data_IF_557396249855
#
_entry.id   IF_557396249855
#
_cell.length_a   1.000
_cell.length_b   1.000
_cell.length_c   1.000
_cell.angle_alpha   90.00
_cell.angle_beta   90.00
_cell.angle_gamma   90.00
#
_symmetry.space_group_name_H-M   'P 1'
#
loop_
_entity.id
_entity.type
_entity.pdbx_description
1 polymer ?
#
# COMPACT_ATOMS: atom_id res chain seq x y z
N UNK A 1 10.91 -47.36 -1.41
CA UNK A 1 10.95 -46.29 -2.41
C UNK A 1 10.60 -45.51 -2.54
N UNK A 2 8.50 -45.63 -2.38
CA UNK A 2 7.37 -45.43 -2.80
C UNK A 2 7.66 -43.66 -1.31
N UNK A 3 7.64 -43.99 0.04
CA UNK A 3 7.26 -43.16 1.39
C UNK A 3 8.27 -42.04 0.89
N UNK A 4 9.97 -42.42 0.66
CA UNK A 4 10.63 -41.35 0.39
C UNK A 4 10.12 -39.97 -1.09
N UNK A 5 9.54 -40.65 -2.12
CA UNK A 5 9.14 -39.59 -3.21
C UNK A 5 8.18 -38.62 -2.78
N UNK A 6 7.04 -39.31 -1.85
CA UNK A 6 5.94 -38.70 -1.49
C UNK A 6 6.36 -37.66 -0.49
N UNK A 7 7.21 -38.00 0.58
CA UNK A 7 7.80 -37.20 1.32
C UNK A 7 8.55 -35.84 0.53
N UNK A 8 9.55 -36.13 -0.17
CA UNK A 8 10.49 -35.15 -1.21
C UNK A 8 9.67 -34.14 -1.81
N UNK A 9 8.39 -34.69 -2.85
CA UNK A 9 7.54 -34.14 -2.78
C UNK A 9 6.57 -33.21 -2.29
N UNK A 10 6.11 -33.47 -1.52
CA UNK A 10 5.65 -32.61 -0.60
C UNK A 10 6.53 -31.72 0.39
N UNK A 11 7.94 -31.53 0.61
CA UNK A 11 8.86 -30.54 0.66
C UNK A 11 9.09 -29.99 -0.18
N UNK A 12 8.69 -30.13 -1.31
CA UNK A 12 9.35 -29.26 -2.95
C UNK A 12 8.06 -28.52 -2.80
N UNK A 13 6.87 -28.65 -2.28
CA UNK A 13 6.02 -28.25 -2.84
C UNK A 13 5.76 -27.09 -1.66
N UNK A 14 6.02 -27.54 -0.20
CA UNK A 14 5.80 -26.57 0.64
C UNK A 14 7.09 -25.58 0.27
N UNK A 15 8.55 -26.05 -0.37
CA UNK A 15 9.03 -24.53 -0.19
C UNK A 15 9.26 -23.83 -0.99
N UNK A 16 8.36 -24.56 -2.61
CA UNK A 16 7.95 -23.64 -3.33
C UNK A 16 6.61 -23.09 -3.16
N UNK A 17 5.58 -23.20 -2.48
CA UNK A 17 4.54 -22.08 -1.46
C UNK A 17 5.71 -20.85 -1.09
N UNK A 18 6.23 -21.30 0.24
CA UNK A 18 6.67 -20.32 1.32
C UNK A 18 7.83 -19.18 0.24
N UNK A 19 8.36 -19.67 -0.67
CA UNK A 19 9.33 -19.02 -1.40
C UNK A 19 7.97 -18.22 -2.76
N UNK A 20 6.94 -18.58 -3.09
CA UNK A 20 5.90 -18.15 -3.46
C UNK A 20 5.12 -16.66 -2.47
N UNK A 21 4.78 -17.13 -1.25
CA UNK A 21 3.97 -16.14 -0.31
C UNK A 21 5.18 -15.15 0.05
N UNK A 22 6.24 -15.78 0.38
CA UNK A 22 7.50 -14.74 0.46
C UNK A 22 7.81 -13.65 -0.40
N UNK A 23 7.68 -14.12 -1.46
CA UNK A 23 7.56 -12.94 -3.07
C UNK A 23 6.22 -12.28 -3.03
N UNK A 24 5.01 -12.12 -2.94
CA UNK A 24 3.79 -11.45 -3.28
C UNK A 24 4.27 -10.38 -1.34
N UNK A 25 4.22 -11.13 -0.21
CA UNK A 25 4.18 -10.48 0.49
C UNK A 25 4.82 -9.23 0.72
N UNK A 26 6.59 -9.45 0.17
CA UNK A 26 7.54 -8.16 0.27
C UNK A 26 6.79 -6.95 -0.81
N UNK A 27 6.04 -7.42 -1.88
CA UNK A 27 5.57 -6.48 -3.10
C UNK A 27 4.57 -5.53 -2.21
N UNK A 28 3.36 -6.50 -1.36
CA UNK A 28 2.72 -5.94 -0.68
C UNK A 28 3.38 -5.03 -0.06
N UNK A 29 4.21 -5.47 0.89
CA UNK A 29 4.53 -4.06 1.95
C UNK A 29 4.89 -2.94 1.42
N UNK A 30 6.19 -3.24 0.26
CA UNK A 30 6.13 -2.34 -0.49
C UNK A 30 5.33 -1.41 -1.38
N UNK A 31 4.41 -1.58 -1.73
CA UNK A 31 3.28 -0.52 -1.93
C UNK A 31 2.48 -0.15 -1.07
N UNK A 32 2.64 -0.80 0.16
CA UNK A 32 1.68 0.00 1.25
C UNK A 32 2.66 1.14 1.73
N UNK A 33 3.86 0.86 2.09
CA UNK A 33 5.01 1.92 2.38
C UNK A 33 5.13 2.99 1.55
N UNK A 34 4.96 3.00 0.38
CA UNK A 34 4.85 3.96 -1.42
C UNK A 34 3.50 4.84 -0.43
N UNK A 35 2.24 4.29 -0.41
CA UNK A 35 1.36 4.34 -0.13
C UNK A 35 1.21 5.68 1.67
N UNK A 36 1.81 5.44 1.98
CA UNK A 36 1.63 5.63 3.64
C UNK A 36 2.81 7.25 3.50
N UNK A 37 3.71 7.13 2.61
CA UNK A 37 4.86 8.00 2.05
C UNK A 37 3.90 9.17 1.30
N UNK A 38 3.71 8.77 0.57
CA UNK A 38 2.32 9.93 -0.15
C UNK A 38 1.29 10.64 0.73
N UNK A 39 1.16 9.74 1.49
CA UNK A 39 0.10 10.53 2.65
C UNK A 39 0.37 11.52 3.40
N UNK A 40 2.06 10.62 3.76
CA UNK A 40 2.68 11.94 4.80
C UNK A 40 2.75 13.01 4.12
N UNK A 41 3.22 12.98 2.60
CA UNK A 41 3.63 14.17 2.63
C UNK A 41 2.14 15.25 1.58
N UNK A 42 1.15 14.31 1.52
CA UNK A 42 -0.30 15.19 1.13
C UNK A 42 -0.52 15.88 2.47
N UNK A 43 -0.30 15.13 3.39
CA UNK A 43 -0.82 15.96 5.05
C UNK A 43 0.04 16.79 5.16
N UNK A 44 1.77 16.92 4.92
CA UNK A 44 2.59 18.16 5.35
C UNK A 44 2.08 19.25 4.80
N UNK A 45 1.41 19.01 2.88
CA UNK A 45 1.34 20.17 2.27
C UNK A 45 0.04 20.51 2.57
N UNK A 46 -1.14 19.74 3.06
CA UNK A 46 -2.26 20.53 3.35
C UNK A 46 -1.89 21.42 4.81
N UNK A 47 -0.93 21.05 5.96
CA UNK A 47 -0.67 21.85 7.06
C UNK A 47 0.04 23.00 6.75
N UNK A 48 0.90 22.79 5.65
CA UNK A 48 1.68 24.40 5.17
C UNK A 48 0.85 24.94 4.71
N UNK A 49 -0.21 24.67 4.33
CA UNK A 49 -1.66 25.44 3.20
C UNK A 49 -1.96 26.58 4.50
N UNK A 50 -2.83 25.55 5.32
CA UNK A 50 -3.59 26.18 6.33
C UNK A 50 -2.72 27.04 7.47
N UNK A 51 -1.05 26.80 7.40
CA UNK A 51 -0.68 27.78 8.39
C UNK A 51 0.06 29.04 7.62
N UNK A 52 0.41 28.95 6.29
CA UNK A 52 0.19 30.69 5.41
C UNK A 52 -1.26 31.23 5.30
N UNK A 53 -2.34 30.42 5.40
CA UNK A 53 -3.85 30.79 5.35
C UNK A 53 -3.52 31.59 6.29
N UNK A 54 -3.36 31.16 7.38
CA UNK A 54 -3.61 31.47 8.70
C UNK A 54 -2.32 32.89 9.26
N UNK A 55 -1.42 32.93 8.61
CA UNK A 55 -0.79 33.68 8.77
C UNK A 55 -0.08 34.68 7.69
N UNK A 56 -1.67 34.70 6.76
CA UNK A 56 -1.72 36.11 5.91
C UNK A 56 -0.59 35.97 5.09
N UNK A 57 -0.05 34.81 4.70
CA UNK A 57 0.95 35.18 3.39
C UNK A 57 0.54 35.64 2.29
N UNK A 58 1.15 36.35 1.50
CA UNK A 58 1.40 36.66 -0.19
C UNK A 58 0.44 35.43 -0.87
N UNK A 59 -0.43 36.00 -1.90
CA UNK A 59 -1.81 35.02 -2.71
C UNK A 59 -0.48 34.05 -3.34
N UNK A 60 0.44 34.97 -3.74
CA UNK A 60 1.31 34.27 -4.88
C UNK A 60 2.43 32.55 -4.14
N UNK A 61 2.55 32.63 -2.40
CA UNK A 61 2.70 31.70 -1.86
C UNK A 61 1.78 30.65 -1.29
N UNK A 62 0.33 31.61 -1.44
CA UNK A 62 -0.73 30.26 -1.00
C UNK A 62 -0.84 29.28 -2.70
N UNK A 63 -1.29 29.71 -3.84
CA UNK A 63 -1.17 29.03 -4.60
C UNK A 63 -0.44 28.45 -5.02
N UNK A 64 1.31 28.39 -4.94
CA UNK A 64 2.01 27.67 -4.98
C UNK A 64 1.93 26.25 -3.95
N UNK A 65 1.54 26.91 -3.21
CA UNK A 65 0.94 25.49 -1.92
C UNK A 65 -0.26 24.73 -2.34
N UNK A 66 -1.54 25.22 -2.88
CA UNK A 66 -2.57 24.87 -3.06
C UNK A 66 -2.06 23.82 -4.59
N UNK A 67 -1.33 24.29 -5.55
CA UNK A 67 -0.69 23.50 -6.34
C UNK A 67 0.11 22.18 -5.52
N UNK A 68 1.15 22.45 -4.92
CA UNK A 68 1.72 21.46 -4.45
C UNK A 68 0.62 20.08 -3.68
N UNK A 69 -0.52 20.92 -3.03
CA UNK A 69 -1.72 19.84 -1.84
C UNK A 69 -2.21 19.31 -3.44
N UNK A 70 -2.37 19.88 -4.42
CA UNK A 70 -3.04 19.18 -5.92
C UNK A 70 -2.64 17.42 -6.41
N UNK A 71 -1.36 18.44 -6.67
CA UNK A 71 -0.08 17.18 -6.79
C UNK A 71 0.45 15.78 -5.77
N UNK A 72 0.66 16.43 -4.59
CA UNK A 72 0.76 15.57 -3.65
C UNK A 72 -1.14 14.23 -3.54
N UNK A 73 -2.14 14.88 -3.96
CA UNK A 73 -3.32 13.96 -3.07
C UNK A 73 -3.32 13.40 -5.04
N UNK A 74 -3.21 13.59 -5.72
CA UNK A 74 -3.02 12.94 -7.42
C UNK A 74 -1.91 11.60 -6.82
N UNK A 75 -0.66 12.25 -6.62
CA UNK A 75 0.13 10.87 -5.99
C UNK A 75 -0.31 10.34 -4.96
N UNK A 76 -0.71 10.23 -4.12
CA UNK A 76 -1.41 9.36 -3.44
C UNK A 76 -2.44 8.54 -3.92
N UNK A 77 -3.44 9.24 -4.77
CA UNK A 77 -4.91 8.03 -5.85
C UNK A 77 -3.81 7.28 -6.80
N UNK A 78 -2.69 7.86 -7.07
CA UNK A 78 -1.86 6.32 -8.12
C UNK A 78 -0.91 5.56 -7.31
N UNK A 79 -0.62 6.12 -5.81
CA UNK A 79 -0.17 5.22 -5.22
C UNK A 79 -1.10 4.34 -4.64
N UNK A 80 -2.81 4.51 -4.25
CA UNK A 80 -3.16 3.89 -3.85
C UNK A 80 -4.04 2.87 -4.99
N UNK A 81 -4.08 3.39 -6.24
CA UNK A 81 -4.62 2.32 -7.58
C UNK A 81 -3.42 1.56 -7.71
N UNK A 82 -2.67 1.66 -7.70
CA UNK A 82 -1.21 0.78 -7.70
C UNK A 82 -1.50 -0.67 -6.70
N UNK A 83 -1.53 -0.27 -5.26
CA UNK A 83 -1.59 -1.08 -4.56
C UNK A 83 -3.05 -1.94 -4.82
N UNK A 84 -4.14 -1.35 -5.42
CA UNK A 84 -5.28 -1.82 -5.67
C UNK A 84 -5.07 -2.90 -6.93
N UNK A 85 -4.53 -2.41 -7.41
CA UNK A 85 -4.67 -3.37 -9.21
C UNK A 85 -3.45 -4.66 -8.84
N UNK A 86 -2.51 -4.19 -7.43
CA UNK A 86 -1.53 -5.37 -7.46
C UNK A 86 -2.14 -6.68 -6.78
N UNK A 87 -3.29 -6.34 -5.50
CA UNK A 87 -4.00 -6.93 -4.64
C UNK A 87 -4.98 -7.96 -5.99
N UNK A 88 -4.95 -7.48 -6.78
CA UNK A 88 -6.41 -7.75 -8.16
C UNK A 88 -5.43 -8.57 -8.97
N UNK A 89 -4.06 -8.71 -9.33
CA UNK A 89 -3.38 -9.59 -10.25
C UNK A 89 -3.18 -10.82 -9.85
N UNK A 90 -4.41 -11.79 -10.26
CA UNK A 90 -4.82 -13.21 -10.39
C UNK A 90 -3.15 -14.17 -10.50
N UNK A 91 -2.49 -14.19 -9.48
CA UNK A 91 -2.68 -15.02 -8.38
C UNK A 91 -2.22 -14.61 -6.92
N UNK A 92 -1.34 -13.44 -6.46
CA UNK A 92 -1.81 -12.65 -5.34
C UNK A 92 -3.27 -12.39 -4.77
N UNK A 93 -4.18 -12.58 -5.43
CA UNK A 93 -5.85 -12.56 -4.84
C UNK A 93 -5.93 -13.77 -4.22
N UNK A 94 -5.43 -15.02 -4.56
CA UNK A 94 -5.75 -16.53 -4.36
C UNK A 94 -4.94 -16.25 -2.76
N UNK A 95 -3.02 -16.20 -2.54
CA UNK A 95 -2.30 -15.83 -1.60
C UNK A 95 -3.58 -15.10 -0.69
N UNK A 96 -3.73 -13.83 -0.96
CA UNK A 96 -4.76 -12.95 0.26
C UNK A 96 -5.98 -13.63 1.00
N UNK A 97 -6.36 -14.36 -0.26
CA UNK A 97 -7.84 -15.06 0.15
C UNK A 97 -7.31 -16.14 1.23
N UNK A 98 -6.33 -16.82 0.87
CA UNK A 98 -5.89 -18.37 1.93
C UNK A 98 -5.00 -17.62 3.58
N UNK A 99 -4.80 -16.13 3.18
CA UNK A 99 -3.72 -15.71 4.37
C UNK A 99 -4.97 -15.11 5.23
N UNK A 100 -6.49 -15.01 4.96
CA UNK A 100 -7.08 -14.11 5.51
C UNK A 100 -6.77 -12.51 5.42
N UNK A 101 -6.46 -11.81 4.25
CA UNK A 101 -6.12 -10.67 3.90
C UNK A 101 -7.19 -10.32 2.82
N UNK A 102 -8.47 -10.44 3.70
CA UNK A 102 -9.32 -9.78 2.66
C UNK A 102 -10.14 -8.74 2.58
N UNK A 103 -9.41 -7.63 3.59
CA UNK A 103 -10.02 -6.45 3.85
C UNK A 103 -8.87 -5.56 2.58
N UNK A 104 -9.96 -4.91 1.64
CA UNK A 104 -9.44 -4.06 0.69
C UNK A 104 -9.10 -2.55 1.48
N UNK A 105 -7.97 -1.48 1.30
CA UNK A 105 -7.57 -1.17 1.78
C UNK A 105 -8.28 0.66 1.17
N UNK A 106 -9.34 0.60 1.87
CA UNK A 106 -10.62 1.67 1.97
C UNK A 106 -9.86 2.88 1.39
N UNK A 107 -10.15 4.24 0.51
CA UNK A 107 -9.76 4.84 -0.19
C UNK A 107 -9.59 6.67 0.80
N UNK A 108 -10.43 6.34 1.91
CA UNK A 108 -10.88 7.44 2.58
C UNK A 108 -9.98 7.93 3.87
N UNK A 109 -8.99 7.21 4.28
CA UNK A 109 -7.88 7.58 5.27
C UNK A 109 -7.88 6.69 6.30
N UNK A 110 -6.90 5.87 6.64
CA UNK A 110 -6.83 5.39 7.56
C UNK A 110 -7.42 4.85 8.71
N UNK A 111 -9.00 3.70 8.63
CA UNK A 111 -9.60 3.40 9.42
C UNK A 111 -8.57 2.14 10.07
N UNK A 112 -8.28 2.67 11.14
CA UNK A 112 -7.16 1.76 12.27
C UNK A 112 -8.42 0.46 12.51
N UNK A 113 -7.87 -0.58 12.56
CA UNK A 113 -7.08 -1.27 13.50
C UNK A 113 -6.04 -2.13 13.66
N UNK A 114 -4.91 -2.06 14.55
CA UNK A 114 -4.33 -2.34 15.03
C UNK A 114 -5.07 -3.61 15.87
N UNK A 115 -4.65 -5.02 15.83
CA UNK A 115 -5.18 -6.24 16.45
C UNK A 115 -6.29 -6.87 16.31
N UNK A 116 -6.55 -8.48 15.58
CA UNK A 116 -5.99 -8.70 16.67
C UNK A 116 -5.47 -10.71 15.81
#
# INVERSE_FOLDING_TARGET
MTGTHVIIIFVTIVTLLALYVFGTYRELVALLDRCKKAFGQFKEAEQQLAAAQNASSPAADIASLESRVGFTRQLFQDSVNNYNTYKHKSPTSVVAELLGHRDDVSLLGFEVKHTA
#
